data_IF_527231418015
#
_entry.id   IF_527231418015
#
_cell.length_a   1.000
_cell.length_b   1.000
_cell.length_c   1.000
_cell.angle_alpha   90.00
_cell.angle_beta   90.00
_cell.angle_gamma   90.00
#
_symmetry.space_group_name_H-M   'P 1'
#
loop_
_entity.id
_entity.type
_entity.pdbx_description
1 polymer ?
#
# COMPACT_ATOMS: atom_id res chain seq x y z
N UNK A 1 8.73 25.49 -31.85
CA UNK A 1 9.89 25.36 -31.87
C UNK A 1 10.57 26.79 -32.38
N UNK A 2 9.73 27.44 -33.64
CA UNK A 2 10.50 29.09 -33.47
C UNK A 2 10.48 29.70 -32.05
N UNK A 3 9.70 29.55 -31.44
CA UNK A 3 9.30 30.34 -30.14
C UNK A 3 10.35 30.00 -29.40
N UNK A 4 10.69 28.89 -29.46
CA UNK A 4 12.07 28.37 -28.09
C UNK A 4 13.35 28.59 -28.59
N UNK A 5 13.57 28.38 -29.84
CA UNK A 5 14.53 29.11 -30.47
C UNK A 5 15.16 30.47 -30.07
N UNK A 6 13.98 31.37 -30.53
CA UNK A 6 13.64 33.05 -29.31
C UNK A 6 14.20 32.79 -28.48
N UNK A 7 14.28 32.17 -27.11
CA UNK A 7 14.54 31.92 -25.84
C UNK A 7 15.99 31.58 -25.68
N UNK A 8 16.73 30.98 -27.07
CA UNK A 8 18.24 30.42 -26.91
C UNK A 8 18.01 29.02 -26.17
N UNK A 9 17.12 28.34 -26.45
CA UNK A 9 17.06 27.09 -26.53
C UNK A 9 17.80 26.30 -27.77
N UNK A 10 18.75 25.81 -27.41
CA UNK A 10 20.23 25.44 -28.45
C UNK A 10 19.26 23.72 -29.08
N UNK A 11 19.09 23.02 -27.77
CA UNK A 11 18.38 22.03 -28.24
C UNK A 11 17.07 21.19 -27.21
N UNK A 12 16.66 20.99 -27.66
CA UNK A 12 15.52 19.74 -26.84
C UNK A 12 15.12 18.47 -26.94
N UNK A 13 14.84 17.58 -25.85
CA UNK A 13 14.48 16.10 -25.98
C UNK A 13 13.50 15.82 -25.65
N UNK A 14 12.81 14.68 -25.70
CA UNK A 14 11.59 14.23 -25.20
C UNK A 14 12.28 12.84 -24.46
N UNK A 15 11.65 12.90 -23.03
CA UNK A 15 12.50 11.13 -22.17
C UNK A 15 11.55 10.77 -21.88
N UNK A 16 11.50 9.71 -22.05
CA UNK A 16 10.25 8.64 -21.29
C UNK A 16 10.59 8.70 -19.47
N UNK A 17 9.59 8.47 -18.55
CA UNK A 17 9.61 8.90 -17.13
C UNK A 17 10.42 7.94 -16.88
N UNK A 18 10.35 7.00 -17.32
CA UNK A 18 11.17 5.21 -17.18
C UNK A 18 12.58 6.00 -17.20
N UNK A 19 13.24 6.64 -18.01
CA UNK A 19 14.45 6.41 -18.01
C UNK A 19 14.80 7.82 -17.43
N UNK A 20 14.06 8.62 -16.87
CA UNK A 20 14.52 10.21 -16.07
C UNK A 20 14.87 9.16 -14.30
N UNK A 21 13.82 7.87 -14.37
CA UNK A 21 13.66 7.62 -12.90
C UNK A 21 14.81 6.29 -12.96
N UNK A 22 15.45 5.55 -14.25
CA UNK A 22 16.99 4.68 -14.49
C UNK A 22 17.88 6.01 -13.50
N UNK A 23 17.94 7.24 -14.31
CA UNK A 23 18.92 8.27 -14.11
C UNK A 23 19.51 8.54 -12.70
N UNK A 24 17.82 8.63 -12.34
CA UNK A 24 18.06 8.95 -10.29
C UNK A 24 18.09 7.92 -9.77
N UNK A 25 18.61 7.04 -9.98
CA UNK A 25 18.52 5.73 -9.34
C UNK A 25 19.71 5.74 -9.34
N UNK A 26 20.74 5.66 -10.89
CA UNK A 26 22.08 5.62 -10.94
C UNK A 26 22.93 6.97 -10.62
N UNK A 27 22.30 7.99 -10.45
CA UNK A 27 23.06 9.22 -10.20
C UNK A 27 22.25 9.70 -8.74
N UNK A 28 22.43 9.39 -7.61
CA UNK A 28 21.65 9.54 -6.13
C UNK A 28 22.20 11.08 -5.49
N UNK A 29 23.14 11.52 -6.10
CA UNK A 29 24.24 12.82 -5.98
C UNK A 29 23.02 13.87 -6.41
N UNK A 30 22.35 13.69 -7.76
CA UNK A 30 21.82 14.76 -8.78
C UNK A 30 20.05 14.80 -7.92
N UNK A 31 20.05 13.39 -7.05
CA UNK A 31 18.59 13.56 -6.88
C UNK A 31 18.91 14.58 -5.23
N UNK A 32 19.89 14.36 -4.83
CA UNK A 32 19.79 15.68 -3.34
C UNK A 32 20.05 16.54 -3.66
N UNK A 33 20.23 17.48 -5.48
CA UNK A 33 20.57 18.27 -5.85
C UNK A 33 19.34 19.17 -6.61
N UNK A 34 18.07 18.21 -6.90
CA UNK A 34 16.86 18.75 -7.19
C UNK A 34 16.04 18.97 -6.32
N UNK A 35 14.94 20.67 -7.07
CA UNK A 35 14.36 20.96 -6.06
C UNK A 35 13.14 20.51 -5.41
N UNK A 36 12.80 19.63 -5.89
CA UNK A 36 11.83 18.33 -5.07
C UNK A 36 12.54 17.35 -4.43
N UNK A 37 13.61 17.89 -4.27
CA UNK A 37 14.90 16.76 -2.91
C UNK A 37 13.76 16.77 -1.68
N UNK A 38 13.35 17.93 -1.81
CA UNK A 38 12.15 18.44 -0.34
C UNK A 38 10.88 17.77 -0.75
N UNK A 39 10.43 17.61 -2.30
CA UNK A 39 9.04 17.50 -2.40
C UNK A 39 9.15 16.29 -1.43
N UNK A 40 7.87 16.26 0.05
CA UNK A 40 7.52 15.45 1.10
C UNK A 40 6.84 13.79 0.55
N UNK A 41 7.94 13.16 0.63
CA UNK A 41 6.84 11.91 0.63
C UNK A 41 5.87 11.98 0.79
N UNK A 42 4.65 11.44 0.56
CA UNK A 42 3.37 12.09 0.82
C UNK A 42 3.61 11.32 2.13
N UNK A 43 3.99 10.34 3.31
CA UNK A 43 4.19 9.78 4.29
C UNK A 43 5.54 9.24 4.31
N UNK A 44 6.35 9.17 5.21
CA UNK A 44 7.63 7.97 5.54
C UNK A 44 6.79 6.89 6.82
N UNK A 45 7.00 5.95 6.95
CA UNK A 45 6.91 5.15 7.71
C UNK A 45 7.88 4.10 7.95
N UNK A 46 8.33 3.30 9.07
CA UNK A 46 9.18 2.04 9.17
C UNK A 46 8.85 0.80 7.99
N UNK A 47 9.49 0.46 7.11
CA UNK A 47 9.54 -0.62 6.56
C UNK A 47 9.42 -2.08 6.79
N UNK A 48 10.91 -2.24 7.80
CA UNK A 48 11.37 -2.69 8.36
C UNK A 48 10.38 -3.87 8.78
N UNK A 49 9.61 -3.58 9.59
CA UNK A 49 8.79 -4.49 10.52
C UNK A 49 7.63 -5.13 9.50
N UNK A 50 7.24 -4.99 8.51
CA UNK A 50 6.92 -5.24 7.14
C UNK A 50 7.64 -6.15 6.30
N UNK A 51 8.70 -5.79 6.18
CA UNK A 51 9.59 -6.53 5.71
C UNK A 51 9.69 -8.15 6.23
N UNK A 52 9.83 -8.00 7.35
CA UNK A 52 10.07 -8.97 8.62
C UNK A 52 8.88 -10.00 8.73
N UNK A 53 7.48 -9.35 8.99
CA UNK A 53 6.60 -9.85 8.79
C UNK A 53 6.32 -10.82 7.44
N UNK A 54 6.61 -10.40 6.02
CA UNK A 54 6.24 -10.65 4.71
C UNK A 54 7.47 -11.87 4.92
N UNK A 55 8.90 -11.87 5.67
CA UNK A 55 9.50 -12.92 5.68
C UNK A 55 9.54 -14.14 6.47
N UNK A 56 8.55 -13.94 7.23
CA UNK A 56 8.29 -14.63 8.35
C UNK A 56 6.95 -15.58 7.60
N UNK A 57 6.24 -15.05 7.12
CA UNK A 57 4.90 -15.27 6.59
C UNK A 57 5.19 -16.08 5.15
N UNK A 58 6.07 -15.91 4.73
CA UNK A 58 6.62 -16.88 3.67
C UNK A 58 7.17 -18.13 3.92
N UNK A 59 8.10 -18.08 5.11
CA UNK A 59 8.48 -19.12 5.48
C UNK A 59 7.41 -20.16 6.24
N UNK A 60 6.70 -19.48 7.27
CA UNK A 60 5.72 -20.10 7.18
C UNK A 60 4.94 -20.18 5.82
N UNK A 61 4.82 -19.83 4.75
CA UNK A 61 3.84 -20.39 3.90
C UNK A 61 4.68 -21.93 3.17
N UNK A 62 6.01 -22.00 3.05
CA UNK A 62 7.21 -23.13 2.70
C UNK A 62 7.13 -24.57 3.86
N UNK A 63 6.69 -24.10 4.85
CA UNK A 63 6.73 -25.50 6.28
C UNK A 63 5.77 -26.24 6.30
N UNK A 64 4.28 -25.20 5.87
CA UNK A 64 3.04 -26.19 6.00
C UNK A 64 3.02 -26.96 5.47
N UNK A 65 3.60 -27.28 4.00
CA UNK A 65 3.39 -28.46 3.07
C UNK A 65 1.98 -28.45 2.13
N UNK A 66 1.20 -27.28 2.35
CA UNK A 66 0.25 -26.97 2.16
C UNK A 66 0.29 -26.63 0.98
N UNK A 67 0.29 -26.57 -0.24
CA UNK A 67 -0.14 -26.06 -1.89
C UNK A 67 -1.69 -26.40 -1.88
N UNK A 68 -1.73 -25.34 -2.11
CA UNK A 68 -3.82 -25.17 -2.33
C UNK A 68 -4.18 -25.63 -1.37
N UNK A 69 -5.10 -24.49 -0.44
CA UNK A 69 -6.42 -24.20 -0.13
C UNK A 69 -6.89 -23.05 -1.12
N UNK A 70 -7.18 -23.43 -2.14
CA UNK A 70 -8.53 -22.80 -2.79
C UNK A 70 -9.61 -22.50 -1.86
N UNK A 71 -9.47 -21.59 -1.22
CA UNK A 71 -10.86 -20.98 0.16
C UNK A 71 -11.31 -20.29 -1.23
N UNK A 72 -12.50 -21.04 -1.93
CA UNK A 72 -13.75 -20.34 -2.11
C UNK A 72 -14.24 -19.79 -1.29
N UNK A 73 -13.74 -19.01 -0.50
CA UNK A 73 -14.37 -18.11 0.69
C UNK A 73 -15.68 -16.97 -0.07
N UNK A 74 -17.14 -17.14 0.35
CA UNK A 74 -17.93 -16.86 -0.48
C UNK A 74 -17.81 -15.47 0.05
N UNK A 75 -17.22 -14.27 -0.80
CA UNK A 75 -17.08 -12.57 -0.36
C UNK A 75 -18.10 -12.32 -0.48
N UNK A 76 -19.34 -12.41 -1.03
CA UNK A 76 -20.21 -11.45 -1.24
C UNK A 76 -21.12 -10.79 0.08
N UNK A 77 -20.67 -11.19 1.07
CA UNK A 77 -21.27 -10.53 2.08
C UNK A 77 -20.37 -10.19 2.90
N UNK A 78 -20.04 -8.79 2.52
CA UNK A 78 -19.59 -7.69 3.48
C UNK A 78 -19.35 -6.51 3.01
N UNK A 79 -19.37 -5.30 3.97
CA UNK A 79 -19.41 -4.16 3.84
C UNK A 79 -18.77 -3.26 2.74
N UNK A 80 -17.78 -4.10 1.84
CA UNK A 80 -16.53 -3.73 0.94
C UNK A 80 -16.94 -2.29 0.21
N UNK A 81 -18.22 -2.78 -0.47
CA UNK A 81 -18.32 -2.02 -1.54
C UNK A 81 -18.46 -0.20 -1.35
N UNK A 82 -19.39 -0.30 -0.10
CA UNK A 82 -19.40 0.96 0.67
C UNK A 82 -18.01 1.51 1.29
N UNK A 83 -17.07 0.86 1.68
CA UNK A 83 -15.60 1.23 2.28
C UNK A 83 -14.69 1.63 0.98
N UNK A 84 -14.66 0.82 0.10
CA UNK A 84 -13.99 1.05 -1.33
C UNK A 84 -14.84 2.82 -2.07
N UNK A 85 -15.96 2.85 -1.71
CA UNK A 85 -16.19 4.06 -2.30
C UNK A 85 -15.82 5.38 -0.88
N UNK A 86 -15.84 4.87 -0.01
CA UNK A 86 -15.61 5.43 1.31
C UNK A 86 -14.03 6.00 1.22
N UNK A 87 -13.11 5.07 0.44
CA UNK A 87 -11.89 5.06 1.26
C UNK A 87 -10.84 5.52 -0.75
N UNK A 88 -12.19 5.36 -1.80
CA UNK A 88 -11.52 5.87 -3.31
C UNK A 88 -10.72 4.74 -3.69
N UNK A 89 -11.48 3.48 -3.61
CA UNK A 89 -10.88 2.43 -4.14
C UNK A 89 -11.75 2.06 -5.40
N UNK A 90 -10.65 2.22 -6.55
CA UNK A 90 -11.27 1.77 -7.82
C UNK A 90 -11.78 0.40 -7.89
N UNK A 91 -13.19 0.56 -8.82
CA UNK A 91 -13.63 -1.02 -9.01
C UNK A 91 -13.20 -1.80 -9.85
N UNK A 92 -12.41 -1.37 -10.48
CA UNK A 92 -11.04 -2.37 -11.48
C UNK A 92 -9.82 -2.55 -10.81
N UNK A 93 -9.50 -1.77 -9.62
CA UNK A 93 -8.62 -2.42 -9.27
C UNK A 93 -8.95 -3.38 -7.83
N UNK A 94 -9.74 -3.10 -7.16
CA UNK A 94 -10.76 -4.22 -6.63
C UNK A 94 -11.11 -5.22 -6.92
N UNK A 95 -11.63 -5.26 -7.97
CA UNK A 95 -11.75 -6.62 -8.94
C UNK A 95 -10.56 -7.43 -9.14
N UNK A 96 -9.72 -6.77 -9.90
CA UNK A 96 -8.65 -7.05 -11.11
C UNK A 96 -7.23 -7.89 -10.04
N UNK A 97 -7.30 -6.59 -8.60
CA UNK A 97 -6.05 -7.17 -8.03
C UNK A 97 -6.37 -7.43 -6.76
N UNK A 98 -7.24 -6.56 -5.91
CA UNK A 98 -7.86 -7.18 -4.43
C UNK A 98 -7.92 -8.54 -4.85
N UNK A 99 -9.63 -8.91 -5.27
CA UNK A 99 -10.43 -9.77 -4.88
C UNK A 99 -9.78 -10.79 -6.28
N UNK A 100 -9.01 -10.72 -7.31
CA UNK A 100 -8.51 -11.44 -8.14
C UNK A 100 -7.35 -12.64 -7.55
N UNK A 101 -6.33 -11.16 -7.06
CA UNK A 101 -4.88 -12.22 -6.62
C UNK A 101 -4.60 -12.25 -5.32
N UNK A 102 -5.33 -11.57 -4.80
CA UNK A 102 -4.45 -10.94 -2.86
C UNK A 102 -6.01 -12.14 -2.10
N UNK A 103 -7.44 -11.80 -2.11
CA UNK A 103 -7.93 -12.42 -1.58
C UNK A 103 -7.98 -13.70 -0.75
N UNK A 104 -8.11 -14.83 -2.27
CA UNK A 104 -7.29 -16.11 -2.46
C UNK A 104 -6.46 -16.21 -1.23
N UNK A 105 -5.22 -15.42 -0.36
CA UNK A 105 -4.54 -15.65 0.81
C UNK A 105 -5.03 -14.95 1.83
N UNK A 106 -6.23 -14.44 2.24
CA UNK A 106 -6.29 -13.59 3.49
C UNK A 106 -6.22 -14.77 4.37
N UNK A 107 -6.93 -15.91 4.47
CA UNK A 107 -7.48 -17.17 5.25
C UNK A 107 -5.79 -17.48 5.69
N UNK A 108 -4.63 -17.49 4.92
CA UNK A 108 -3.57 -17.81 5.25
C UNK A 108 -2.95 -16.87 6.16
N UNK A 109 -2.96 -15.67 5.75
CA UNK A 109 -2.47 -14.18 6.76
C UNK A 109 -2.79 -14.24 7.92
N UNK A 110 -4.45 -14.42 8.09
CA UNK A 110 -5.16 -14.58 9.44
C UNK A 110 -4.83 -15.81 10.04
N UNK A 111 -4.90 -16.98 9.75
CA UNK A 111 -3.59 -18.08 9.81
C UNK A 111 -2.21 -18.00 11.17
N UNK A 112 -1.67 -17.10 9.98
CA UNK A 112 -0.07 -16.55 10.43
C UNK A 112 -0.15 -15.91 11.69
N UNK A 113 -1.01 -14.78 12.04
CA UNK A 113 -0.70 -14.28 12.04
C UNK A 113 -1.90 -13.93 13.78
N UNK A 114 -2.51 -15.58 14.25
CA UNK A 114 -3.28 -16.10 14.78
C UNK A 114 -2.70 -16.97 15.79
N UNK A 115 -1.22 -17.55 15.00
CA UNK A 115 -0.78 -18.52 15.48
C UNK A 115 0.19 -18.00 16.86
N UNK A 116 0.26 -18.85 17.83
CA UNK A 116 1.08 -18.25 19.30
C UNK A 116 2.55 -18.12 18.40
N UNK A 117 3.25 -19.24 18.03
CA UNK A 117 4.44 -19.16 17.65
C UNK A 117 5.41 -18.00 16.62
N UNK A 118 3.90 -16.80 16.04
CA UNK A 118 4.36 -15.61 15.27
C UNK A 118 4.13 -14.77 16.45
N UNK A 119 3.66 -14.94 17.59
CA UNK A 119 3.12 -13.28 18.29
C UNK A 119 4.07 -12.03 18.33
N UNK A 120 5.03 -12.48 18.27
CA UNK A 120 6.34 -11.39 17.52
C UNK A 120 6.27 -10.49 16.44
N UNK A 121 5.77 -11.08 15.13
CA UNK A 121 5.31 -10.65 13.77
C UNK A 121 3.92 -10.50 13.74
N UNK A 122 2.90 -11.11 15.11
CA UNK A 122 1.56 -10.26 14.90
C UNK A 122 1.78 -8.48 15.71
N UNK A 123 3.21 -8.47 16.38
CA UNK A 123 2.62 -7.13 16.86
C UNK A 123 3.39 -6.66 15.98
N UNK A 124 4.73 -7.00 15.24
CA UNK A 124 5.25 -5.68 14.13
C UNK A 124 4.11 -5.83 13.18
N UNK A 125 3.18 -6.50 12.34
CA UNK A 125 2.36 -6.21 11.56
C UNK A 125 1.60 -5.18 12.62
N UNK A 126 0.82 -5.50 13.61
CA UNK A 126 0.01 -4.35 14.25
C UNK A 126 0.39 -3.08 14.79
N UNK A 127 1.64 -3.09 14.91
CA UNK A 127 2.67 -1.92 15.00
C UNK A 127 2.35 -0.93 13.73
N UNK A 128 3.10 -1.74 12.62
CA UNK A 128 3.20 -0.95 11.58
C UNK A 128 1.26 -0.70 10.84
N UNK A 129 0.41 -1.80 11.01
CA UNK A 129 -0.60 -0.92 10.75
C UNK A 129 -1.25 0.52 11.47
N UNK A 130 -1.18 0.10 12.74
CA UNK A 130 -1.52 1.60 13.36
C UNK A 130 -0.36 2.54 12.75
N UNK A 131 1.01 2.76 12.53
CA UNK A 131 1.89 3.81 11.82
C UNK A 131 1.19 4.30 10.77
N UNK A 132 1.05 3.20 9.87
CA UNK A 132 0.27 3.50 8.68
C UNK A 132 -1.04 4.25 8.70
N UNK A 133 -2.34 3.73 8.88
CA UNK A 133 -3.56 4.04 9.75
C UNK A 133 -3.39 5.64 9.54
N UNK A 134 -2.65 6.11 10.62
CA UNK A 134 -2.27 7.41 11.15
C UNK A 134 -2.30 8.03 9.98
N UNK A 135 -0.80 7.86 8.93
CA UNK A 135 -0.65 8.63 8.25
C UNK A 135 -1.19 8.78 6.90
N UNK A 136 -2.06 7.49 6.68
CA UNK A 136 -2.92 7.37 5.88
C UNK A 136 -4.28 8.55 5.60
N UNK A 137 -4.79 8.54 7.04
CA UNK A 137 -5.91 9.15 7.07
C UNK A 137 -4.87 10.80 7.25
N UNK A 138 -4.11 11.14 8.03
CA UNK A 138 -3.50 12.64 7.89
C UNK A 138 -2.87 13.19 6.88
N UNK A 139 -2.86 12.21 5.45
CA UNK A 139 -2.28 12.38 4.29
C UNK A 139 -3.25 11.86 3.30
N UNK A 140 -4.27 11.57 3.53
CA UNK A 140 -5.48 10.96 2.36
C UNK A 140 -5.70 12.32 1.37
N UNK A 141 -6.08 13.38 1.70
CA UNK A 141 -5.99 14.62 0.53
C UNK A 141 -4.38 14.88 -0.36
N UNK A 142 -3.72 14.17 -0.22
CA UNK A 142 -2.88 14.14 -1.20
C UNK A 142 -2.63 12.94 -2.21
N UNK A 143 -3.14 12.20 -2.61
CA UNK A 143 -3.89 11.06 -3.41
C UNK A 143 -5.08 11.21 -4.22
N UNK A 144 -4.94 10.83 -4.93
CA UNK A 144 -6.14 10.95 -6.04
C UNK A 144 -6.87 9.81 -5.56
N UNK A 145 -6.83 8.48 -5.37
CA UNK A 145 -7.16 7.00 -5.15
C UNK A 145 -6.29 6.85 -4.07
N UNK A 146 -7.34 5.52 -3.84
CA UNK A 146 -6.42 4.59 -2.32
C UNK A 146 -5.34 3.75 -3.15
N UNK A 147 -6.03 3.21 -4.01
CA UNK A 147 -4.90 2.70 -5.23
C UNK A 147 -3.75 3.06 -5.39
N UNK A 148 -3.66 4.35 -4.98
CA UNK A 148 -2.01 5.09 -5.11
C UNK A 148 -1.53 5.31 -3.86
N UNK A 149 -2.58 4.72 -2.65
CA UNK A 149 -1.47 4.86 -1.49
C UNK A 149 -1.35 3.16 -1.33
N UNK A 150 -1.58 2.13 -2.14
CA UNK A 150 -1.33 1.23 -2.07
C UNK A 150 0.07 0.97 -3.07
N UNK A 151 0.35 1.54 -4.22
CA UNK A 151 1.48 1.33 -5.01
C UNK A 151 2.20 2.04 -4.23
N UNK A 152 1.83 3.44 -3.23
CA UNK A 152 3.20 4.35 -2.61
C UNK A 152 3.44 3.02 -1.45
N UNK A 153 2.73 2.77 -1.06
CA UNK A 153 3.44 1.48 0.32
C UNK A 153 3.70 0.72 -0.25
N UNK A 154 3.92 0.14 -1.13
CA UNK A 154 4.71 -1.10 -2.18
C UNK A 154 5.98 -0.77 -2.49
N UNK A 155 6.11 0.30 -3.18
CA UNK A 155 7.18 1.01 -3.54
C UNK A 155 8.25 0.96 -2.26
N UNK A 156 7.66 2.08 -1.37
CA UNK A 156 8.68 2.22 -0.29
C UNK A 156 8.64 1.03 0.32
N UNK A 157 8.00 -0.42 0.80
CA UNK A 157 8.40 -1.77 1.78
C UNK A 157 9.26 -1.91 0.09
N UNK A 158 9.33 -2.28 -0.85
CA UNK A 158 10.28 -2.78 -1.66
C UNK A 158 11.58 -2.60 -2.11
N UNK A 159 11.90 -1.13 -1.28
CA UNK A 159 13.04 -0.40 -1.68
C UNK A 159 14.43 -1.23 -1.15
N UNK A 160 15.09 -1.43 -2.02
CA UNK A 160 16.76 -2.12 -1.16
C UNK A 160 16.69 -3.16 0.00
N UNK A 161 15.91 -4.28 -0.41
CA UNK A 161 15.11 -5.43 0.38
C UNK A 161 15.91 -6.37 -0.35
N UNK A 162 16.96 -7.22 -0.04
CA UNK A 162 17.18 -8.48 -0.24
C UNK A 162 16.36 -9.44 0.26
N UNK A 163 15.84 -9.25 1.40
CA UNK A 163 14.58 -10.66 2.13
C UNK A 163 13.45 -10.44 1.43
N UNK A 164 13.26 -9.61 0.86
CA UNK A 164 11.99 -9.46 -0.15
C UNK A 164 12.18 -9.98 -1.68
N UNK A 165 13.57 -10.61 -1.99
CA UNK A 165 13.74 -10.94 -3.51
C UNK A 165 12.90 -12.11 -3.39
N UNK A 166 12.28 -12.39 -4.50
CA UNK A 166 10.85 -13.40 -4.57
C UNK A 166 9.58 -13.54 -4.11
N UNK A 167 9.38 -12.17 -3.23
CA UNK A 167 8.49 -12.69 -2.18
C UNK A 167 7.63 -11.43 -1.92
N UNK A 168 8.16 -10.48 -4.04
CA UNK A 168 7.32 -9.25 -3.72
C UNK A 168 5.36 -8.93 -3.92
N UNK A 169 5.24 -10.61 -4.08
CA UNK A 169 3.64 -10.18 -4.15
C UNK A 169 2.95 -10.24 -3.19
N UNK A 170 3.66 -10.75 -1.72
CA UNK A 170 3.10 -10.71 -0.66
C UNK A 170 2.78 -9.58 -0.07
N UNK A 171 4.13 -8.53 -0.22
CA UNK A 171 4.14 -7.20 -0.11
C UNK A 171 2.41 -6.40 -0.35
N UNK A 172 1.79 -7.02 -1.65
CA UNK A 172 0.69 -6.32 -1.90
C UNK A 172 -0.55 -7.06 -0.86
N UNK A 173 -0.53 -8.62 -0.92
CA UNK A 173 -1.36 -9.37 -0.31
C UNK A 173 -1.69 -8.39 1.35
N UNK A 174 -0.31 -8.47 1.78
CA UNK A 174 -0.54 -8.63 3.04
C UNK A 174 -1.02 -6.37 3.37
N UNK A 175 -0.46 -5.91 2.24
CA UNK A 175 -1.79 -4.11 2.71
C UNK A 175 -3.30 -4.45 2.26
N UNK A 176 -3.63 -5.05 1.35
CA UNK A 176 -4.73 -5.67 0.39
C UNK A 176 -5.63 -6.51 1.92
N UNK A 177 -4.92 -7.07 2.67
CA UNK A 177 -5.59 -7.52 3.80
C UNK A 177 -4.96 -6.76 4.98
N UNK A 178 -4.70 -5.84 5.45
CA UNK A 178 -4.98 -4.89 6.15
C UNK A 178 -6.00 -4.25 6.02
N UNK A 179 -6.14 -3.53 5.13
CA UNK A 179 -7.12 -2.56 4.13
C UNK A 179 -8.40 -3.52 4.60
N UNK A 180 -8.58 -4.99 4.13
CA UNK A 180 -10.04 -5.84 4.40
C UNK A 180 -10.25 -5.98 5.49
N UNK A 181 -9.31 -6.22 6.60
CA UNK A 181 -9.57 -6.26 7.89
C UNK A 181 -9.94 -4.66 8.84
N UNK A 182 -9.61 -3.73 7.94
CA UNK A 182 -9.93 -1.93 8.41
C UNK A 182 -8.79 -1.84 9.74
N UNK A 183 -7.60 -2.13 9.32
CA UNK A 183 -6.67 -2.21 9.99
C UNK A 183 -6.15 -0.77 9.43
N UNK A 184 -6.11 -0.26 7.88
CA UNK A 184 -5.80 0.77 7.35
C UNK A 184 -7.40 1.00 6.38
N UNK A 185 -7.04 2.34 6.06
CA UNK A 185 -8.40 3.50 5.72
C UNK A 185 -9.48 3.52 7.05
N UNK A 186 -10.13 3.54 6.36
CA UNK A 186 -11.63 4.73 7.35
C UNK A 186 -12.87 3.36 7.13
N UNK A 187 -12.85 2.70 8.51
CA UNK A 187 -14.05 1.91 8.58
C UNK A 187 -15.26 2.33 7.99
N UNK A 188 -16.46 3.37 8.78
CA UNK A 188 -17.55 4.06 8.24
C UNK A 188 -17.29 5.72 8.96
N UNK A 189 -17.95 6.25 8.43
CA UNK A 189 -18.10 7.88 9.63
C UNK A 189 -19.03 7.40 10.43
N UNK A 190 -18.97 7.73 11.56
CA UNK A 190 -19.42 8.47 12.37
C UNK A 190 -20.42 8.89 12.07
N UNK A 191 -21.79 8.45 12.07
CA UNK A 191 -22.59 8.99 11.89
C UNK A 191 -22.55 9.58 13.57
N UNK A 192 -22.65 11.14 13.55
CA UNK A 192 -22.76 12.04 14.91
C UNK A 192 -24.71 12.11 14.35
N UNK A 193 -25.26 11.45 14.92
CA UNK A 193 -26.59 11.62 15.70
C UNK A 193 -26.49 12.97 16.84
N UNK A 194 -26.09 14.07 16.02
CA UNK A 194 -26.06 15.27 17.05
C UNK A 194 -26.60 16.04 16.47
N UNK A 195 -27.77 16.42 16.15
CA UNK A 195 -28.62 17.44 16.19
C UNK A 195 -30.02 17.35 15.69
N UNK A 196 -30.80 16.62 16.50
CA UNK A 196 -32.71 16.82 16.10
C UNK A 196 -32.61 16.70 18.06
N UNK A 197 -32.64 18.00 18.78
CA UNK A 197 -33.51 18.09 19.84
C UNK A 197 -32.90 19.90 20.84
N UNK A 198 -33.09 20.90 19.71
CA UNK A 198 -33.26 21.96 20.31
C UNK A 198 -34.36 22.78 18.95
N UNK A 199 -35.40 23.22 19.85
CA UNK A 199 -36.61 23.81 19.35
C UNK A 199 -36.80 23.56 18.45
N UNK A 200 -38.23 22.85 18.70
CA UNK A 200 -39.97 23.30 18.71
C UNK A 200 -40.92 23.19 19.39
#
# INVERSE_FOLDING_TARGET
MKDLKALGVTSAHIIGVERLHLALDDYPDIRETLPNLLDPSPFRFNPDDLAEVIGALHSYTTDDGQSAFESAFDFEKLKMPFKNKLNGVSDEYYSQVIVAQSMPHFERVAQFLQNPRNDEFAALYHDAADELKQKIIAKRAQFGAFDDIFLFMYEQIQQKRDVLKGKRRLISILLHYMYFNCDIGIKQLEENEDVVHADA
#
